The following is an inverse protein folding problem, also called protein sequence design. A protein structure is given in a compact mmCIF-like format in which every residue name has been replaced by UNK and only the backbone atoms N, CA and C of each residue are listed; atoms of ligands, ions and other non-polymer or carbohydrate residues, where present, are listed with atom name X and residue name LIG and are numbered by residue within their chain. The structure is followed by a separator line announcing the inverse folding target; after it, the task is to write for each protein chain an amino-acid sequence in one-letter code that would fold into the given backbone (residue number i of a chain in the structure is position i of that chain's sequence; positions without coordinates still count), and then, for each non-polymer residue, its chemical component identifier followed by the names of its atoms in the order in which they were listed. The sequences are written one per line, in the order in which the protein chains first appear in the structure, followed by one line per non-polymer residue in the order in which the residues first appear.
data_IF_221357023150
#
_entry.id   IF_221357023150
#
_cell.length_a   1.000
_cell.length_b   1.000
_cell.length_c   1.000
_cell.angle_alpha   90.00
_cell.angle_beta   90.00
_cell.angle_gamma   90.00
#
_symmetry.space_group_name_H-M   'P 1'
#
loop_
_entity.id
_entity.type
_entity.pdbx_description
1 polymer ?
#
# COMPACT_ATOMS: atom_id res chain seq x y z
N UNK A 1 -46.79 46.21 8.77
CA UNK A 1 -46.96 45.19 8.49
C UNK A 1 -46.04 44.37 6.92
N UNK A 2 -44.98 43.77 7.12
CA UNK A 2 -44.12 43.05 6.45
C UNK A 2 -42.71 43.39 6.35
N UNK A 3 -42.18 42.26 7.35
CA UNK A 3 -41.35 41.70 7.72
C UNK A 3 -41.01 40.53 6.69
N UNK A 4 -39.60 41.29 5.64
CA UNK A 4 -39.01 40.59 4.43
C UNK A 4 -38.05 39.94 5.13
N UNK A 5 -38.83 38.53 5.12
CA UNK A 5 -37.59 37.07 6.00
C UNK A 5 -36.19 37.25 5.02
N UNK A 6 -35.01 37.62 5.34
CA UNK A 6 -33.88 36.76 4.70
C UNK A 6 -33.46 35.65 5.06
N UNK A 7 -33.99 34.60 4.10
CA UNK A 7 -33.68 33.19 4.39
C UNK A 7 -32.53 32.71 3.67
N UNK A 8 -30.98 33.27 4.30
CA UNK A 8 -29.41 32.95 4.16
C UNK A 8 -29.85 30.88 4.30
N UNK A 9 -29.63 30.16 3.31
CA UNK A 9 -29.43 29.08 3.10
C UNK A 9 -27.84 29.17 3.08
N UNK A 10 -27.31 28.64 4.79
CA UNK A 10 -25.88 28.13 4.67
C UNK A 10 -25.86 26.66 4.10
N UNK A 11 -25.75 26.50 3.27
CA UNK A 11 -24.71 25.35 2.63
C UNK A 11 -23.58 24.75 3.38
N UNK A 12 -23.75 23.93 4.97
CA UNK A 12 -22.33 23.84 5.52
C UNK A 12 -22.10 22.31 4.01
N UNK A 13 -21.57 22.84 3.34
CA UNK A 13 -20.63 21.88 2.56
C UNK A 13 -20.14 20.78 3.51
N UNK A 14 -20.14 19.69 4.13
CA UNK A 14 -19.67 18.18 4.21
C UNK A 14 -18.57 18.32 4.06
N UNK A 15 -17.23 19.30 4.48
CA UNK A 15 -15.96 18.65 4.46
C UNK A 15 -15.32 17.00 5.17
N UNK A 16 -15.78 16.00 3.75
CA UNK A 16 -15.14 14.69 4.08
C UNK A 16 -14.52 14.97 4.02
N UNK A 17 -13.61 14.63 5.35
CA UNK A 17 -12.12 14.34 5.73
C UNK A 17 -11.78 13.41 4.60
N UNK A 18 -10.54 13.90 3.46
CA UNK A 18 -10.38 12.89 2.69
C UNK A 18 -9.52 12.11 3.59
N UNK A 19 -9.63 10.84 3.90
CA UNK A 19 -8.94 9.41 4.78
C UNK A 19 -7.60 9.56 3.99
N UNK A 20 -6.68 10.26 4.85
CA UNK A 20 -5.12 10.42 4.12
C UNK A 20 -5.32 8.66 3.55
N UNK A 21 -4.57 8.59 2.16
CA UNK A 21 -4.41 7.10 1.86
C UNK A 21 -3.42 6.76 2.94
N UNK A 22 -3.46 5.65 3.52
CA UNK A 22 -2.30 4.93 4.25
C UNK A 22 -1.08 4.44 3.44
N UNK A 23 -1.26 4.44 2.23
CA UNK A 23 0.05 3.78 1.33
C UNK A 23 0.59 4.78 0.56
N UNK A 24 0.53 6.41 0.54
CA UNK A 24 1.00 6.97 0.03
C UNK A 24 2.18 7.19 -0.03
N UNK A 25 3.40 6.96 1.37
CA UNK A 25 4.18 7.21 1.52
C UNK A 25 5.17 6.20 0.23
N UNK A 26 4.38 5.04 0.33
CA UNK A 26 4.92 4.46 -0.80
C UNK A 26 5.38 4.66 -2.14
N UNK A 27 4.34 5.57 -2.22
CA UNK A 27 4.48 5.71 -4.07
C UNK A 27 5.69 7.02 -4.28
N UNK A 28 5.93 6.47 -5.33
CA UNK A 28 7.28 7.28 -5.40
C UNK A 28 8.66 6.94 -4.81
N UNK A 29 8.52 5.93 -3.78
CA UNK A 29 9.25 5.33 -2.64
C UNK A 29 9.69 3.63 -3.21
N UNK A 30 10.55 3.43 -3.09
CA UNK A 30 10.76 2.18 -2.56
C UNK A 30 10.65 1.01 -1.20
N UNK A 31 9.37 0.00 -1.35
CA UNK A 31 9.20 -0.78 -0.33
C UNK A 31 10.97 -1.69 -0.97
N UNK A 32 11.25 -1.60 0.22
CA UNK A 32 12.75 -2.92 0.74
C UNK A 32 12.28 -4.18 1.27
N UNK A 33 12.38 -5.23 0.91
CA UNK A 33 12.04 -6.12 1.07
C UNK A 33 13.43 -7.25 2.12
N UNK A 34 13.80 -7.16 2.63
CA UNK A 34 15.15 -8.25 3.38
C UNK A 34 14.34 -9.16 4.21
N UNK A 35 15.18 -10.09 3.40
CA UNK A 35 15.06 -12.13 3.89
C UNK A 35 15.91 -12.06 4.66
N UNK A 36 15.82 -13.16 5.69
CA UNK A 36 16.47 -13.54 6.28
C UNK A 36 17.96 -13.84 6.10
N UNK A 37 18.41 -13.97 4.79
CA UNK A 37 19.44 -14.50 4.16
C UNK A 37 20.47 -13.15 4.08
N UNK A 38 19.62 -12.04 4.29
CA UNK A 38 20.10 -10.51 3.83
C UNK A 38 19.58 -10.45 2.67
N UNK A 39 19.67 -11.16 1.37
CA UNK A 39 19.13 -10.38 0.20
C UNK A 39 17.80 -9.22 0.23
N UNK A 40 17.66 -8.75 -0.78
CA UNK A 40 16.77 -7.70 -0.96
C UNK A 40 16.03 -7.72 -2.08
N UNK A 41 14.51 -7.61 -1.83
CA UNK A 41 13.82 -7.40 -2.78
C UNK A 41 13.02 -6.22 -2.71
N UNK A 42 12.66 -5.50 -4.05
CA UNK A 42 12.75 -4.00 -4.33
C UNK A 42 10.68 -4.14 -4.83
N UNK A 43 10.16 -3.44 -4.02
CA UNK A 43 8.72 -3.58 -4.61
C UNK A 43 8.54 -1.94 -4.71
N UNK A 44 7.65 -2.00 -5.96
CA UNK A 44 7.08 -0.28 -6.28
C UNK A 44 6.03 -0.43 -6.17
N UNK A 45 5.04 0.55 -5.45
CA UNK A 45 3.79 0.49 -5.26
C UNK A 45 3.13 1.82 -5.84
N UNK A 46 2.27 2.17 -6.50
CA UNK A 46 1.84 2.86 -7.67
C UNK A 46 0.23 2.86 -7.89
N UNK A 47 -0.05 4.51 -7.17
CA UNK A 47 -1.04 4.66 -6.66
C UNK A 47 -2.72 4.22 -7.77
N UNK A 48 -2.14 3.93 -8.63
CA UNK A 48 -3.34 3.02 -9.68
C UNK A 48 -3.68 1.44 -9.13
N UNK A 49 -2.78 1.12 -7.79
CA UNK A 49 -3.67 -0.25 -7.37
C UNK A 49 -2.60 -0.91 -7.69
N UNK A 50 -1.33 -1.10 -8.60
CA UNK A 50 -0.36 -1.94 -9.37
C UNK A 50 0.74 -1.50 -8.28
N UNK A 51 1.55 -2.68 -8.62
CA UNK A 51 2.90 -2.67 -7.78
C UNK A 51 3.70 -3.71 -9.01
N UNK A 52 5.12 -3.45 -8.66
CA UNK A 52 5.86 -4.05 -9.72
C UNK A 52 7.62 -4.56 -8.47
N UNK A 53 7.74 -6.08 -7.99
CA UNK A 53 8.66 -6.04 -7.58
C UNK A 53 9.99 -6.74 -8.45
N UNK A 54 11.37 -6.49 -7.83
CA UNK A 54 12.14 -6.88 -8.38
C UNK A 54 12.78 -7.47 -7.33
N UNK A 55 12.87 -9.05 -7.48
CA UNK A 55 13.82 -10.00 -6.64
C UNK A 55 15.24 -9.33 -6.87
N UNK A 56 16.22 -10.51 -5.98
CA UNK A 56 17.62 -9.77 -5.58
C UNK A 56 18.02 -10.56 -6.91
N UNK A 57 17.33 -11.71 -7.68
CA UNK A 57 18.06 -12.65 -8.41
C UNK A 57 17.73 -12.11 -10.18
N UNK A 58 17.19 -10.77 -9.72
CA UNK A 58 16.87 -9.74 -11.33
C UNK A 58 15.91 -10.13 -11.70
N UNK A 59 14.80 -11.07 -11.27
CA UNK A 59 13.57 -11.89 -11.58
C UNK A 59 12.59 -10.50 -11.74
N UNK A 60 11.62 -10.43 -12.13
CA UNK A 60 10.79 -9.70 -11.85
C UNK A 60 9.05 -9.72 -11.61
N UNK A 61 8.18 -9.33 -10.68
CA UNK A 61 7.18 -9.54 -10.79
C UNK A 61 6.03 -8.39 -10.50
N UNK A 62 4.99 -8.83 -11.48
CA UNK A 62 3.98 -7.48 -11.13
C UNK A 62 2.45 -7.60 -10.85
N UNK A 63 1.75 -7.09 -9.96
CA UNK A 63 0.33 -7.62 -9.83
C UNK A 63 -0.09 -6.34 -9.20
N UNK A 64 -1.60 -6.49 -8.60
CA UNK A 64 -2.39 -5.44 -8.10
C UNK A 64 -2.50 -5.59 -6.62
N UNK A 65 -2.66 -4.89 -6.32
CA UNK A 65 -2.74 -4.25 -4.59
C UNK A 65 -4.25 -3.40 -4.17
N UNK A 66 -4.96 -3.78 -3.24
CA UNK A 66 -6.08 -3.16 -2.37
C UNK A 66 -6.17 -3.00 -0.91
N UNK A 67 -7.17 -2.06 -0.46
CA UNK A 67 -7.18 -2.26 1.03
C UNK A 67 -8.72 -2.83 0.86
N UNK A 68 -8.59 -3.88 1.50
CA UNK A 68 -10.24 -4.67 1.83
C UNK A 68 -10.24 -4.84 3.39
N UNK A 69 -11.32 -4.94 4.19
CA UNK A 69 -11.14 -5.20 5.43
C UNK A 69 -10.40 -4.55 6.84
N UNK A 70 -9.59 -3.28 6.07
CA UNK A 70 -8.62 -3.33 7.02
C UNK A 70 -7.18 -3.91 7.01
N UNK A 71 -7.10 -4.94 5.78
CA UNK A 71 -6.02 -5.15 5.62
C UNK A 71 -5.34 -4.84 4.25
N UNK A 72 -3.88 -4.41 4.03
CA UNK A 72 -3.35 -4.17 2.49
C UNK A 72 -3.12 -5.25 1.85
N UNK A 73 -3.81 -5.91 0.58
CA UNK A 73 -3.42 -7.18 -0.34
C UNK A 73 -2.75 -7.10 -1.40
N UNK A 74 -1.61 -7.99 -1.31
CA UNK A 74 -0.79 -7.88 -2.44
C UNK A 74 -1.70 -9.24 -3.69
N UNK A 75 -1.79 -9.44 -4.68
CA UNK A 75 -2.22 -10.05 -5.70
C UNK A 75 -1.10 -10.41 -6.96
N UNK A 76 -0.25 -11.19 -6.57
CA UNK A 76 0.27 -11.65 -8.20
C UNK A 76 -0.37 -11.70 -9.20
N UNK A 77 0.11 -11.05 -10.84
CA UNK A 77 -0.76 -11.69 -11.95
C UNK A 77 0.45 -11.43 -12.83
N UNK A 78 1.76 -11.04 -12.62
CA UNK A 78 2.61 -11.82 -13.81
C UNK A 78 3.89 -11.94 -12.83
N UNK A 79 4.89 -13.08 -13.26
CA UNK A 79 3.87 -14.36 -13.98
C UNK A 79 3.22 -14.77 -13.72
N UNK A 80 2.26 -15.38 -13.90
CA UNK A 80 1.06 -15.91 -13.52
C UNK A 80 0.99 -16.55 -12.57
N UNK A 81 0.64 -16.60 -11.32
CA UNK A 81 0.79 -17.41 -9.46
C UNK A 81 0.15 -18.98 -9.86
N UNK A 82 0.77 -20.29 -9.41
CA UNK A 82 0.40 -21.09 -9.24
C UNK A 82 -1.06 -20.74 -8.97
N UNK A 83 -2.37 -21.70 -9.35
CA UNK A 83 -3.80 -22.07 -9.32
C UNK A 83 -3.74 -22.06 -7.49
N UNK A 84 -4.85 -21.03 -7.61
CA UNK A 84 -5.12 -21.13 -5.10
C UNK A 84 -3.88 -20.41 -4.59
N UNK A 85 -3.30 -19.85 -5.20
CA UNK A 85 -2.33 -18.28 -4.61
C UNK A 85 -3.28 -17.69 -3.93
N UNK A 86 -3.69 -17.39 -2.69
CA UNK A 86 -4.01 -16.30 -2.50
C UNK A 86 -3.35 -14.67 -2.42
N UNK A 87 -3.61 -13.93 -2.08
CA UNK A 87 -3.37 -12.36 -1.79
C UNK A 87 -2.70 -12.45 -0.24
N UNK A 88 -1.55 -11.94 -0.87
CA UNK A 88 -0.32 -11.32 0.44
C UNK A 88 -1.43 -10.58 1.19
N UNK A 89 -1.66 -10.57 2.53
CA UNK A 89 -2.57 -9.83 3.37
C UNK A 89 -2.03 -9.63 4.18
N UNK A 90 -1.75 -8.39 4.63
CA UNK A 90 -1.80 -7.70 6.36
C UNK A 90 -2.26 -6.47 6.78
N UNK A 91 -2.61 -6.22 7.89
CA UNK A 91 -3.05 -5.38 8.38
C UNK A 91 -2.57 -4.01 7.86
N UNK A 92 -3.56 -3.08 7.25
CA UNK A 92 -3.03 -1.72 6.61
C UNK A 92 -2.40 -0.71 8.06
N UNK A 93 -1.19 -0.10 7.72
CA UNK A 93 -0.30 0.58 8.70
C UNK A 93 -0.11 1.81 7.70
N UNK A 94 -0.36 3.42 7.97
CA UNK A 94 0.52 4.61 8.26
C UNK A 94 2.07 3.91 7.95
N UNK A 95 2.46 3.69 7.13
CA UNK A 95 4.25 3.60 7.09
C UNK A 95 4.53 5.21 6.56
N UNK A 96 5.94 5.34 7.14
CA UNK A 96 6.23 6.72 6.50
C UNK A 96 7.96 6.35 5.68
N UNK A 97 8.31 7.02 4.96
CA UNK A 97 9.60 6.85 4.84
C UNK A 97 10.64 7.39 5.76
N UNK A 98 11.54 5.98 5.43
CA UNK A 98 12.73 5.76 6.86
C UNK A 98 12.05 4.78 7.27
N UNK A 99 11.08 4.59 7.87
CA UNK A 99 10.22 3.69 8.56
C UNK A 99 10.94 2.13 8.31
N UNK A 100 11.09 0.85 9.24
CA UNK A 100 11.58 -0.42 9.50
C UNK A 100 10.77 -1.46 10.07
N UNK A 101 10.22 -2.33 9.79
CA UNK A 101 9.08 -3.37 10.51
C UNK A 101 9.39 -4.50 9.96
N UNK A 102 8.81 -5.58 10.86
CA UNK A 102 9.04 -6.70 10.42
C UNK A 102 7.33 -7.06 10.00
N UNK A 103 7.62 -8.44 8.54
CA UNK A 103 6.32 -8.62 8.34
C UNK A 103 5.89 -10.07 8.15
N UNK A 104 5.47 -10.88 8.42
CA UNK A 104 5.28 -12.60 7.92
C UNK A 104 5.56 -12.96 6.58
N UNK A 105 6.52 -13.74 6.29
CA UNK A 105 7.20 -13.84 5.00
C UNK A 105 6.43 -15.71 4.73
N UNK A 106 6.40 -15.95 3.31
CA UNK A 106 6.31 -17.44 2.88
C UNK A 106 6.74 -18.32 4.41
N UNK A 107 6.20 -19.39 4.27
CA UNK A 107 6.99 -20.64 5.48
C UNK A 107 7.04 -20.26 6.75
N UNK A 108 6.52 -19.09 7.13
CA UNK A 108 7.00 -18.77 8.81
C UNK A 108 8.35 -18.27 8.58
N UNK A 109 8.59 -17.48 7.99
CA UNK A 109 9.99 -16.77 7.99
C UNK A 109 9.12 -15.66 8.31
N UNK A 110 10.23 -14.70 8.93
CA UNK A 110 10.24 -12.95 9.09
C UNK A 110 11.02 -12.46 8.31
N UNK A 111 10.08 -11.44 7.62
CA UNK A 111 10.68 -10.28 6.97
C UNK A 111 11.12 -8.93 7.78
N UNK A 112 12.13 -8.40 7.39
CA UNK A 112 12.42 -6.88 7.30
C UNK A 112 11.92 -5.90 6.29
N UNK A 113 10.81 -5.08 6.49
CA UNK A 113 10.38 -4.38 5.09
C UNK A 113 10.78 -2.54 5.68
N UNK A 114 11.28 -2.25 4.87
CA UNK A 114 11.62 -0.85 4.71
C UNK A 114 10.69 0.25 3.82
N UNK A 115 10.61 1.63 3.86
CA UNK A 115 10.31 2.39 3.13
C UNK A 115 11.59 3.41 2.91
N UNK A 116 12.31 2.88 1.75
CA UNK A 116 13.32 3.69 1.09
C UNK A 116 12.89 5.36 0.21
N UNK A 117 13.61 6.52 0.66
CA UNK A 117 13.17 7.39 -0.48
C UNK A 117 13.33 6.97 -2.01
N UNK A 118 12.85 7.06 -3.19
CA UNK A 118 13.05 7.28 -4.35
C UNK A 118 12.76 6.00 -5.00
N UNK A 119 12.81 5.39 -5.83
CA UNK A 119 12.33 4.89 -6.97
C UNK A 119 13.54 4.39 -7.62
#
# INVERSE_FOLDING_TARGET
MRTLMMTAVLALGISGAALADPMASAYGNTVAITYPNGAVAKMHIDADGTYTTKAPDGATAKGAWKIEGGNTCFTQTDPAPPAGMAANCSPTADKKVGDSWTAPGPNGSTLTVSIVAGR
#
